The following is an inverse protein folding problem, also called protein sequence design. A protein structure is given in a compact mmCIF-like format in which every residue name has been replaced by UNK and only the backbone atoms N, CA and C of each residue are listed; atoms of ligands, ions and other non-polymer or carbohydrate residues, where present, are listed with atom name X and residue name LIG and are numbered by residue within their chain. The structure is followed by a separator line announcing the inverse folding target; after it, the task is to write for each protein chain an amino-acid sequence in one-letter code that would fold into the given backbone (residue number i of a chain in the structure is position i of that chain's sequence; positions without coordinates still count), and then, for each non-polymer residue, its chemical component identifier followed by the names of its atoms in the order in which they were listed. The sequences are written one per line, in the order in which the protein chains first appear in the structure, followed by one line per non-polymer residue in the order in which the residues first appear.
data_IF_834516502998
#
_entry.id   IF_834516502998
#
_cell.length_a   1.000
_cell.length_b   1.000
_cell.length_c   1.000
_cell.angle_alpha   90.00
_cell.angle_beta   90.00
_cell.angle_gamma   90.00
#
_symmetry.space_group_name_H-M   'P 1'
#
loop_
_entity.id
_entity.type
_entity.pdbx_description
1 polymer ?
#
# COMPACT_ATOMS: atom_id res chain seq x y z
N UNK A 1 17.36 2.61 -23.27
CA UNK A 1 18.33 2.14 -22.06
C UNK A 1 17.13 1.65 -20.98
N UNK A 2 16.40 2.77 -20.09
CA UNK A 2 16.12 2.57 -18.88
C UNK A 2 15.10 1.18 -18.93
N UNK A 3 13.66 1.55 -19.78
CA UNK A 3 12.91 0.50 -20.11
C UNK A 3 13.11 -0.97 -20.19
N UNK A 4 14.33 -1.42 -20.60
CA UNK A 4 14.77 -2.50 -21.29
C UNK A 4 15.33 -2.99 -19.54
N UNK A 5 15.92 -1.99 -18.91
CA UNK A 5 16.66 -2.51 -17.71
C UNK A 5 15.60 -2.66 -16.69
N UNK A 6 14.12 -1.74 -16.54
CA UNK A 6 13.09 -2.26 -16.04
C UNK A 6 12.36 -3.27 -16.77
N UNK A 7 12.76 -3.57 -17.62
CA UNK A 7 12.16 -4.73 -18.71
C UNK A 7 13.01 -6.33 -17.95
N UNK A 8 13.95 -6.48 -18.07
CA UNK A 8 14.62 -7.51 -17.43
C UNK A 8 15.08 -7.79 -16.09
N UNK A 9 14.63 -6.59 -15.39
CA UNK A 9 14.41 -6.86 -13.70
C UNK A 9 13.27 -7.60 -13.55
N UNK A 10 11.67 -7.20 -14.27
CA UNK A 10 10.81 -7.91 -14.10
C UNK A 10 10.60 -9.04 -14.40
N UNK A 11 11.52 -9.57 -16.15
CA UNK A 11 11.23 -10.62 -16.40
C UNK A 11 11.83 -11.55 -15.70
N UNK A 12 13.14 -11.41 -15.33
CA UNK A 12 13.64 -11.99 -13.58
C UNK A 12 12.76 -12.99 -12.99
N UNK A 13 11.98 -11.95 -12.41
CA UNK A 13 11.39 -11.92 -11.29
C UNK A 13 9.72 -13.31 -12.00
N UNK A 14 9.53 -12.72 -13.11
CA UNK A 14 8.33 -13.54 -13.86
C UNK A 14 8.98 -15.14 -13.76
N UNK A 15 9.94 -15.06 -14.11
CA UNK A 15 10.53 -16.40 -14.79
C UNK A 15 10.78 -17.48 -13.64
N UNK A 16 10.97 -16.71 -12.15
CA UNK A 16 10.66 -17.37 -10.88
C UNK A 16 9.03 -17.80 -10.02
N UNK A 17 8.53 -17.45 -10.37
CA UNK A 17 7.26 -17.90 -10.28
C UNK A 17 6.44 -18.73 -10.81
N UNK A 18 7.12 -18.98 -12.39
CA UNK A 18 5.76 -20.27 -12.47
C UNK A 18 6.83 -21.91 -11.81
N UNK A 19 5.59 -22.74 -11.96
CA UNK A 19 6.32 -23.68 -11.48
C UNK A 19 6.98 -24.76 -12.64
N UNK A 20 8.25 -25.10 -11.73
CA UNK A 20 8.91 -25.81 -12.60
C UNK A 20 9.10 -26.27 -13.73
N UNK A 21 10.11 -26.21 -14.98
CA UNK A 21 10.91 -26.79 -15.73
C UNK A 21 12.38 -26.27 -15.59
N UNK A 22 13.50 -27.01 -15.03
CA UNK A 22 14.62 -26.94 -14.88
C UNK A 22 15.26 -26.81 -15.97
N UNK A 23 16.29 -25.72 -16.32
CA UNK A 23 17.49 -25.87 -17.37
C UNK A 23 18.02 -25.05 -16.66
N UNK A 24 19.59 -25.71 -17.05
CA UNK A 24 20.75 -25.45 -16.79
C UNK A 24 21.56 -23.93 -17.35
N UNK A 25 22.57 -23.96 -16.53
CA UNK A 25 23.29 -22.22 -16.41
C UNK A 25 24.49 -22.07 -17.35
N UNK A 26 24.41 -20.92 -18.00
CA UNK A 26 25.07 -20.53 -18.89
C UNK A 26 25.96 -19.25 -18.54
N UNK A 27 27.34 -19.38 -18.30
CA UNK A 27 28.32 -18.33 -18.27
C UNK A 27 28.44 -17.54 -18.42
N UNK A 28 29.18 -16.68 -17.66
CA UNK A 28 30.44 -15.63 -18.15
C UNK A 28 30.05 -13.79 -17.76
N UNK A 29 30.80 -12.99 -17.40
CA UNK A 29 31.08 -11.71 -17.21
C UNK A 29 31.68 -10.97 -18.53
N UNK A 30 31.84 -9.48 -18.83
CA UNK A 30 32.49 -9.15 -17.34
C UNK A 30 32.06 -7.61 -16.77
N UNK A 31 32.67 -7.35 -15.86
CA UNK A 31 32.69 -5.85 -15.23
C UNK A 31 32.64 -4.38 -16.06
N UNK A 32 32.11 -3.65 -14.98
CA UNK A 32 31.34 -2.23 -15.99
C UNK A 32 32.35 -1.17 -14.57
N UNK A 33 33.29 -0.48 -15.15
CA UNK A 33 33.78 0.32 -13.96
C UNK A 33 32.34 1.35 -13.51
N UNK A 34 33.18 1.81 -12.04
CA UNK A 34 32.34 2.91 -11.49
C UNK A 34 32.56 4.17 -12.05
N UNK A 35 30.99 4.98 -12.37
CA UNK A 35 30.98 6.00 -12.59
C UNK A 35 31.47 7.01 -11.72
N UNK A 36 32.34 8.11 -11.86
CA UNK A 36 32.17 9.29 -10.32
C UNK A 36 30.95 9.52 -10.05
N UNK A 37 30.20 9.94 -9.03
CA UNK A 37 29.53 10.74 -8.27
C UNK A 37 30.13 11.43 -7.72
N UNK A 38 29.80 13.26 -8.03
CA UNK A 38 30.12 14.12 -7.57
C UNK A 38 29.07 14.86 -6.49
N UNK A 39 29.55 15.53 -5.54
CA UNK A 39 28.42 15.40 -4.33
C UNK A 39 27.22 16.54 -4.71
N UNK A 40 26.44 15.89 -5.48
CA UNK A 40 24.85 16.61 -5.77
C UNK A 40 24.59 16.16 -4.03
N UNK A 41 24.38 17.55 -3.29
CA UNK A 41 23.55 17.60 -1.87
C UNK A 41 22.28 17.03 -2.35
N UNK A 42 21.54 16.67 -1.67
CA UNK A 42 20.32 15.68 -1.76
C UNK A 42 19.36 16.79 -1.54
N UNK A 43 18.44 17.44 -2.27
CA UNK A 43 17.19 18.32 -2.06
C UNK A 43 16.13 17.36 -1.14
N UNK A 44 15.33 18.28 0.17
CA UNK A 44 14.98 17.20 1.01
C UNK A 44 13.80 16.53 -0.14
N UNK A 45 14.20 14.80 -0.70
CA UNK A 45 13.21 14.47 -1.09
C UNK A 45 11.79 14.11 -0.54
N UNK A 46 10.57 14.96 -0.96
CA UNK A 46 9.32 14.71 -0.39
C UNK A 46 9.20 13.24 -0.44
N UNK A 47 8.59 12.34 -0.02
CA UNK A 47 8.56 11.00 -0.44
C UNK A 47 7.61 10.50 -1.54
N UNK A 48 6.67 11.46 -1.31
CA UNK A 48 5.52 11.13 -2.65
C UNK A 48 5.53 12.76 -3.41
N UNK A 49 6.57 12.91 -4.34
CA UNK A 49 6.66 14.12 -5.21
C UNK A 49 5.60 13.86 -6.28
N UNK A 50 5.36 14.75 -7.17
CA UNK A 50 4.43 14.67 -8.34
C UNK A 50 4.31 13.56 -9.30
N UNK A 51 5.98 13.90 -9.37
CA UNK A 51 6.25 12.94 -10.61
C UNK A 51 6.16 11.24 -10.49
N UNK A 52 6.09 11.30 -8.85
CA UNK A 52 6.21 9.76 -8.47
C UNK A 52 4.53 9.53 -8.08
N UNK A 53 3.78 10.45 -7.75
CA UNK A 53 2.29 9.94 -7.60
C UNK A 53 1.58 10.02 -8.80
N UNK A 54 2.19 10.18 -10.16
CA UNK A 54 1.64 10.35 -11.37
C UNK A 54 1.75 8.82 -12.20
N UNK A 55 2.98 8.61 -12.16
CA UNK A 55 3.64 7.23 -12.39
C UNK A 55 3.54 5.99 -11.48
N UNK A 56 2.85 6.42 -10.04
CA UNK A 56 1.72 5.26 -9.46
C UNK A 56 0.29 4.84 -9.48
N UNK A 57 -0.04 6.08 -10.41
CA UNK A 57 -1.70 6.43 -11.21
C UNK A 57 -1.23 5.38 -12.57
N UNK A 58 -0.17 5.89 -13.21
CA UNK A 58 -0.39 5.52 -14.25
C UNK A 58 -0.18 3.44 -14.34
N UNK A 59 0.44 3.40 -13.18
CA UNK A 59 0.37 1.68 -12.71
C UNK A 59 -1.05 1.17 -12.06
N UNK A 60 -1.73 1.32 -11.35
CA UNK A 60 -2.60 0.98 -10.08
C UNK A 60 -4.02 1.93 -10.65
N UNK A 61 -4.19 3.22 -11.06
CA UNK A 61 -5.15 3.87 -11.74
C UNK A 61 -5.34 5.44 -11.28
N UNK A 62 -5.94 6.20 -11.41
CA UNK A 62 -6.02 7.12 -10.79
C UNK A 62 -6.67 6.97 -9.58
N UNK A 63 -5.55 8.17 -8.85
CA UNK A 63 -5.95 8.25 -7.18
C UNK A 63 -5.29 6.87 -6.17
N UNK A 64 -4.76 5.75 -7.20
CA UNK A 64 -4.72 4.82 -6.18
C UNK A 64 -3.18 4.76 -6.24
N UNK A 65 -2.28 4.19 -5.24
CA UNK A 65 -1.15 3.51 -4.61
C UNK A 65 -0.62 2.24 -4.26
N UNK A 66 -1.63 1.36 -4.76
CA UNK A 66 -1.48 -0.32 -5.18
C UNK A 66 -2.23 -0.67 -5.58
N UNK A 67 -1.39 -1.90 -6.31
CA UNK A 67 -2.06 -2.68 -7.45
C UNK A 67 -3.95 -3.07 -7.75
N UNK A 68 -4.10 -3.17 -8.60
CA UNK A 68 -5.64 -3.11 -9.14
C UNK A 68 -6.51 -2.24 -8.31
N UNK A 69 -5.95 -0.97 -7.30
CA UNK A 69 -6.69 0.05 -7.27
C UNK A 69 -8.33 0.07 -7.12
N UNK A 70 -8.42 -0.07 -7.78
CA UNK A 70 -9.93 0.39 -7.43
C UNK A 70 -10.76 -1.16 -7.32
N UNK A 71 -10.42 -2.22 -8.38
CA UNK A 71 -11.14 -3.33 -8.57
C UNK A 71 -10.85 -3.98 -6.70
N UNK A 72 -9.29 -3.88 -6.46
CA UNK A 72 -9.09 -4.41 -5.00
C UNK A 72 -9.75 -3.48 -3.85
N UNK A 73 -9.90 -1.94 -4.26
CA UNK A 73 -10.77 -1.80 -2.97
C UNK A 73 -11.68 -2.08 -2.89
N UNK A 74 -12.91 -2.32 -3.72
CA UNK A 74 -13.88 -2.97 -3.53
C UNK A 74 -13.83 -4.13 -3.46
N UNK A 75 -13.41 -5.06 -3.78
CA UNK A 75 -13.21 -6.39 -2.79
C UNK A 75 -12.72 -6.67 -1.76
N UNK A 76 -12.35 -5.35 -0.77
CA UNK A 76 -12.23 -5.16 0.33
C UNK A 76 -13.55 -4.59 1.06
N UNK A 77 -14.31 -3.46 0.17
CA UNK A 77 -15.14 -2.68 0.92
C UNK A 77 -16.80 -3.67 1.00
N UNK A 78 -16.34 -4.65 -0.15
CA UNK A 78 -17.90 -5.76 -0.35
C UNK A 78 -18.08 -6.17 0.96
N UNK A 79 -17.54 -6.78 1.64
CA UNK A 79 -18.29 -8.05 3.05
C UNK A 79 -18.33 -6.88 3.91
N UNK A 80 -18.32 -5.42 4.20
CA UNK A 80 -18.98 -4.39 5.22
C UNK A 80 -20.46 -4.29 4.68
N UNK A 81 -20.49 -4.79 3.52
CA UNK A 81 -22.33 -4.29 3.01
C UNK A 81 -22.71 -2.82 3.26
N UNK A 82 -21.48 -2.35 2.66
CA UNK A 82 -21.99 -0.36 2.89
C UNK A 82 -23.31 -0.15 2.01
N UNK A 83 -23.70 1.16 2.14
CA UNK A 83 -25.11 1.32 1.74
C UNK A 83 -24.83 2.99 1.71
N UNK A 84 -25.73 3.66 1.39
CA UNK A 84 -25.69 5.65 1.69
C UNK A 84 -26.16 5.87 3.45
N UNK A 85 -26.89 5.12 4.22
CA UNK A 85 -26.61 5.01 5.65
C UNK A 85 -25.32 4.79 6.24
N UNK A 86 -24.37 4.16 5.63
CA UNK A 86 -22.93 4.05 6.15
C UNK A 86 -22.35 4.93 5.91
N UNK A 87 -21.36 5.39 7.44
CA UNK A 87 -20.10 5.88 8.15
C UNK A 87 -19.19 4.81 7.44
N UNK A 88 -17.83 5.53 7.10
CA UNK A 88 -17.09 4.74 7.24
C UNK A 88 -15.74 5.66 7.51
N UNK A 89 -14.41 4.72 8.18
CA UNK A 89 -13.57 5.46 8.87
C UNK A 89 -12.62 4.79 7.31
N UNK A 90 -11.34 5.64 6.57
CA UNK A 90 -10.70 4.77 5.97
C UNK A 90 -9.41 5.53 6.56
N UNK A 91 -8.40 4.41 6.27
CA UNK A 91 -6.93 4.80 7.18
C UNK A 91 -5.89 3.98 6.10
N UNK A 92 -5.36 5.44 5.92
CA UNK A 92 -4.73 5.06 4.71
C UNK A 92 -5.16 5.73 2.82
N UNK A 93 -5.49 6.75 3.21
CA UNK A 93 -6.59 7.65 2.15
C UNK A 93 -5.82 7.51 0.47
N UNK A 94 -4.28 7.32 0.36
CA UNK A 94 -3.40 7.47 -0.70
C UNK A 94 -3.69 8.75 -1.21
N UNK A 95 -3.73 8.60 -2.32
CA UNK A 95 -4.41 9.64 -3.67
C UNK A 95 -5.70 10.43 -3.69
N UNK A 96 -6.43 9.52 -2.73
CA UNK A 96 -8.30 9.65 -2.97
C UNK A 96 -8.40 8.66 -4.09
N UNK A 97 -8.16 7.33 -4.17
CA UNK A 97 -8.68 7.05 -5.00
C UNK A 97 -9.79 5.79 -4.43
N UNK A 98 -9.24 5.13 -3.20
CA UNK A 98 -10.17 4.52 -2.56
C UNK A 98 -11.57 4.93 -1.84
N UNK A 99 -11.47 6.16 -0.71
CA UNK A 99 -12.29 6.83 -0.95
C UNK A 99 -13.56 7.89 -1.85
N UNK A 100 -12.70 7.46 -2.81
CA UNK A 100 -14.08 8.53 -4.13
C UNK A 100 -14.67 7.48 -4.40
N UNK A 101 -14.02 5.90 -4.61
CA UNK A 101 -14.20 4.79 -5.33
C UNK A 101 -15.59 4.25 -4.18
N UNK A 102 -15.63 4.17 -3.20
CA UNK A 102 -16.12 3.78 -2.37
C UNK A 102 -17.55 4.56 -2.18
N UNK A 103 -17.10 5.75 -2.18
CA UNK A 103 -18.26 6.78 -2.29
C UNK A 103 -18.99 6.55 -3.46
N UNK A 104 -18.70 7.00 -4.50
CA UNK A 104 -19.18 6.35 -5.71
C UNK A 104 -20.18 5.30 -5.86
N UNK A 105 -19.37 3.81 -5.54
CA UNK A 105 -19.65 2.46 -5.85
C UNK A 105 -20.71 2.06 -5.02
N UNK A 106 -20.32 2.42 -3.35
CA UNK A 106 -20.98 1.83 -2.63
C UNK A 106 -22.13 2.71 -1.86
N UNK A 107 -21.81 4.15 -2.63
CA UNK A 107 -22.80 5.24 -1.78
C UNK A 107 -22.46 5.53 -0.09
N UNK A 108 -21.68 5.10 0.18
CA UNK A 108 -20.99 4.97 1.58
C UNK A 108 -20.56 6.83 2.04
N UNK A 109 -21.22 7.53 3.32
CA UNK A 109 -19.91 8.09 3.66
C UNK A 109 -19.03 8.04 4.57
N UNK A 110 -17.84 8.79 3.69
CA UNK A 110 -16.18 7.90 3.72
C UNK A 110 -15.37 8.95 4.40
N UNK A 111 -15.23 9.14 5.62
CA UNK A 111 -13.66 10.02 5.80
C UNK A 111 -12.62 9.35 5.74
N UNK A 112 -11.43 9.42 4.61
CA UNK A 112 -10.85 9.10 4.64
C UNK A 112 -9.34 9.89 5.55
N UNK A 113 -8.50 9.52 5.83
CA UNK A 113 -7.56 10.14 6.70
C UNK A 113 -6.07 9.13 5.81
N UNK A 114 -5.14 10.16 5.65
CA UNK A 114 -3.48 10.16 5.19
C UNK A 114 -2.44 10.71 5.83
N UNK A 115 -1.65 9.82 6.35
CA UNK A 115 -0.38 10.68 6.64
C UNK A 115 0.48 10.73 5.86
N UNK A 116 0.86 11.02 4.57
CA UNK A 116 1.55 11.72 3.92
C UNK A 116 0.77 13.17 3.28
N UNK A 117 1.54 14.25 3.46
CA UNK A 117 1.11 15.47 3.46
C UNK A 117 0.77 15.63 2.23
N UNK A 118 2.02 15.16 0.93
CA UNK A 118 1.58 15.26 0.04
C UNK A 118 0.84 13.99 -1.26
N UNK A 119 0.24 13.01 -0.44
CA UNK A 119 -1.07 12.44 -1.03
C UNK A 119 -2.07 12.82 -0.28
N UNK A 120 -2.31 13.51 0.92
CA UNK A 120 -3.10 14.08 1.36
C UNK A 120 -3.93 15.56 0.71
N UNK A 121 -2.61 16.30 0.03
CA UNK A 121 -3.31 17.16 -1.15
C UNK A 121 -3.39 16.57 -2.35
N UNK A 122 -3.06 15.66 -2.78
CA UNK A 122 -3.91 15.08 -4.23
C UNK A 122 -4.99 14.37 -3.87
N UNK A 123 -4.81 13.88 -2.43
CA UNK A 123 -6.58 13.00 -1.95
C UNK A 123 -7.56 14.15 -2.01
N UNK A 124 -7.43 15.75 -1.25
CA UNK A 124 -8.19 16.66 -1.10
C UNK A 124 -9.07 17.34 -2.67
N UNK A 125 -7.67 17.55 -3.73
CA UNK A 125 -8.14 17.95 -4.58
C UNK A 125 -8.86 16.98 -5.76
N UNK A 126 -8.62 15.25 -5.85
CA UNK A 126 -9.17 14.83 -5.77
C UNK A 126 -10.88 14.16 -5.48
N UNK A 127 -11.30 14.19 -4.68
CA UNK A 127 -12.23 14.74 -4.16
C UNK A 127 -12.75 15.88 -4.30
N UNK A 128 -12.81 16.94 -4.32
CA UNK A 128 -13.30 18.15 -4.89
C UNK A 128 -13.88 18.42 -6.50
N UNK A 129 -12.48 17.65 -7.19
CA UNK A 129 -13.08 17.68 -8.36
C UNK A 129 -13.69 16.65 -8.88
N UNK A 130 -13.81 15.59 -8.23
CA UNK A 130 -14.85 14.59 -8.40
C UNK A 130 -16.04 15.17 -8.11
N UNK A 131 -16.48 16.09 -7.30
CA UNK A 131 -17.84 15.89 -6.66
C UNK A 131 -17.84 15.46 -5.28
N UNK A 132 -17.12 14.74 -4.65
CA UNK A 132 -16.73 13.88 -3.39
C UNK A 132 -16.78 14.77 -2.07
N UNK A 133 -16.50 15.94 -2.51
CA UNK A 133 -15.61 16.87 -1.16
C UNK A 133 -16.46 16.83 -0.31
N UNK A 134 -17.97 16.25 0.01
CA UNK A 134 -18.66 16.04 1.19
C UNK A 134 -19.08 14.63 1.31
N UNK A 135 -19.11 13.80 0.67
CA UNK A 135 -19.18 12.56 1.23
C UNK A 135 -17.89 11.38 0.87
N UNK A 136 -16.47 12.22 0.59
CA UNK A 136 -15.47 11.42 0.69
C UNK A 136 -14.16 12.55 0.99
N UNK A 137 -14.69 13.16 2.50
CA UNK A 137 -14.08 13.81 3.24
C UNK A 137 -12.16 13.39 3.54
N UNK A 138 -11.15 14.27 3.13
CA UNK A 138 -10.24 13.58 3.52
C UNK A 138 -9.65 14.64 4.24
N UNK A 139 -8.57 14.34 5.08
CA UNK A 139 -7.93 14.32 6.78
C UNK A 139 -6.88 14.02 6.59
N UNK A 140 -5.81 15.34 7.07
CA UNK A 140 -4.21 14.84 7.49
C UNK A 140 -4.22 13.66 9.22
N UNK A 141 -3.83 13.01 9.57
CA UNK A 141 -3.38 12.20 10.62
C UNK A 141 -1.96 12.09 11.04
N UNK A 142 -1.72 12.30 12.24
CA UNK A 142 -0.56 11.88 12.77
C UNK A 142 -0.44 10.58 13.29
N UNK A 143 0.34 9.45 12.55
CA UNK A 143 0.71 7.67 12.89
C UNK A 143 0.56 7.70 14.60
N UNK A 144 1.53 8.31 15.48
CA UNK A 144 2.14 8.51 16.61
C UNK A 144 0.85 8.59 17.68
N UNK A 145 0.01 9.86 17.12
CA UNK A 145 -1.12 9.95 17.90
C UNK A 145 -2.40 10.42 17.09
N UNK A 146 -2.46 9.14 16.86
CA UNK A 146 -4.11 8.61 16.12
C UNK A 146 -5.42 9.33 16.98
N UNK A 147 -6.26 10.44 16.29
CA UNK A 147 -7.49 10.87 16.79
C UNK A 147 -8.31 10.70 15.49
N UNK A 148 -9.18 9.73 15.45
CA UNK A 148 -10.35 9.54 15.05
C UNK A 148 -11.62 9.98 15.88
N UNK A 149 -12.71 10.21 15.71
CA UNK A 149 -13.86 11.07 16.39
C UNK A 149 -14.59 9.59 16.56
N UNK A 150 -14.53 9.56 18.42
CA UNK A 150 -15.15 8.12 18.88
C UNK A 150 -16.75 7.78 18.29
N UNK A 151 -17.06 6.27 17.90
CA UNK A 151 -18.56 5.82 17.98
C UNK A 151 -18.80 6.73 16.95
N UNK A 152 -18.39 7.14 15.84
CA UNK A 152 -18.80 8.29 14.48
C UNK A 152 -18.74 7.02 13.46
N UNK A 153 -18.15 5.85 13.40
CA UNK A 153 -18.24 5.00 11.89
C UNK A 153 -18.70 3.90 12.31
N UNK A 154 -19.78 3.41 10.93
CA UNK A 154 -20.12 2.20 11.13
C UNK A 154 -19.46 0.76 10.64
N UNK A 155 -18.48 1.10 10.23
CA UNK A 155 -17.43 0.45 9.92
C UNK A 155 -15.98 1.38 9.24
N UNK A 156 -15.05 0.44 9.21
CA UNK A 156 -13.90 0.73 8.92
C UNK A 156 -13.19 0.03 7.96
N UNK A 157 -11.92 0.13 7.29
CA UNK A 157 -11.02 0.16 6.25
C UNK A 157 -9.19 0.84 6.52
N UNK A 158 -8.83 -0.01 6.55
CA UNK A 158 -7.13 0.12 6.47
C UNK A 158 -6.26 -0.51 5.73
N UNK A 159 -5.58 0.55 5.18
CA UNK A 159 -5.06 0.34 3.87
C UNK A 159 -3.64 0.49 4.44
N UNK A 160 -2.40 -0.46 4.41
CA UNK A 160 -1.37 -0.41 5.10
C UNK A 160 -0.73 0.32 6.32
N UNK A 161 -1.44 0.96 6.95
CA UNK A 161 -2.01 2.10 8.01
C UNK A 161 -1.00 1.35 8.84
N UNK A 162 -0.45 0.71 8.99
CA UNK A 162 0.22 0.35 10.35
C UNK A 162 2.37 1.22 9.83
N UNK A 163 2.11 0.72 8.71
CA UNK A 163 3.26 1.43 7.97
C UNK A 163 4.78 1.13 9.24
N UNK A 164 4.99 0.26 9.60
CA UNK A 164 6.50 -0.31 10.32
C UNK A 164 5.88 -0.11 11.95
N UNK A 165 4.58 1.06 12.01
CA UNK A 165 4.32 1.32 13.85
C UNK A 165 4.28 0.35 14.51
N UNK A 166 4.28 0.32 15.88
CA UNK A 166 3.61 -0.89 16.70
C UNK A 166 1.80 -0.96 16.12
N UNK A 167 1.19 -1.81 16.00
CA UNK A 167 0.11 -1.41 15.71
C UNK A 167 -0.90 -1.35 16.86
N UNK A 168 -0.58 -1.30 18.25
CA UNK A 168 -1.42 -0.75 19.37
C UNK A 168 -2.43 0.64 18.80
N UNK A 169 -1.74 1.42 18.92
CA UNK A 169 -2.06 2.67 19.20
C UNK A 169 -2.89 2.85 18.07
N UNK A 170 -2.66 2.58 16.78
CA UNK A 170 -3.64 2.30 15.72
C UNK A 170 -4.70 1.60 15.71
N UNK A 171 -4.56 0.69 16.20
CA UNK A 171 -5.76 0.07 16.45
C UNK A 171 -6.86 0.48 17.63
N UNK A 172 -6.17 0.82 18.37
CA UNK A 172 -7.05 1.39 19.74
C UNK A 172 -7.81 2.48 19.21
N UNK A 173 -7.36 3.46 18.47
CA UNK A 173 -7.60 4.81 17.62
C UNK A 173 -9.39 4.26 16.97
N UNK A 174 -8.64 3.24 16.03
CA UNK A 174 -9.93 2.45 15.04
C UNK A 174 -11.20 1.64 15.83
N UNK A 175 -10.63 1.09 16.95
CA UNK A 175 -11.78 0.42 17.87
C UNK A 175 -11.91 1.61 18.49
N UNK A 176 -11.60 2.61 19.12
CA UNK A 176 -12.82 3.40 19.53
C UNK A 176 -13.64 4.61 18.19
N UNK A 177 -13.19 4.78 17.43
CA UNK A 177 -13.62 5.28 16.16
C UNK A 177 -15.18 4.14 15.94
N UNK A 178 -15.15 3.04 15.99
CA UNK A 178 -16.41 2.18 15.61
C UNK A 178 -16.97 1.98 16.27
N UNK A 179 -18.08 2.07 16.07
CA UNK A 179 -19.48 2.01 17.20
C UNK A 179 -19.71 0.21 17.22
N UNK A 180 -20.16 -0.05 18.18
CA UNK A 180 -20.72 -1.86 18.83
C UNK A 180 -21.13 -2.56 17.46
N UNK A 181 -20.48 -3.19 17.02
CA UNK A 181 -21.43 -4.48 15.87
C UNK A 181 -20.85 -3.63 15.01
N UNK A 182 -20.00 -2.72 14.14
CA UNK A 182 -19.05 -2.12 13.48
C UNK A 182 -17.86 -3.43 13.24
N UNK A 183 -17.90 -3.38 11.85
CA UNK A 183 -16.73 -3.85 10.94
C UNK A 183 -15.89 -3.26 10.39
N UNK A 184 -14.40 -3.90 11.09
CA UNK A 184 -12.89 -3.55 10.49
C UNK A 184 -12.48 -4.68 9.31
N UNK A 185 -12.36 -4.13 8.31
CA UNK A 185 -11.36 -4.39 6.72
C UNK A 185 -10.20 -3.89 7.19
N UNK A 186 -9.07 -4.65 7.52
CA UNK A 186 -7.66 -4.19 7.48
C UNK A 186 -6.65 -4.89 6.48
N UNK A 187 -6.42 -4.22 5.55
CA UNK A 187 -4.73 -4.74 5.09
C UNK A 187 -3.58 -4.26 5.72
N UNK A 188 -2.42 -4.96 5.63
CA UNK A 188 -1.04 -4.65 6.43
C UNK A 188 0.18 -5.50 6.17
N UNK A 189 1.24 -5.25 5.87
CA UNK A 189 2.44 -6.13 5.84
C UNK A 189 3.08 -6.44 6.90
N UNK A 190 3.34 -7.67 7.27
CA UNK A 190 4.05 -8.18 8.29
C UNK A 190 4.75 -9.12 7.69
N UNK A 191 5.92 -9.42 9.00
CA UNK A 191 6.67 -10.25 8.97
C UNK A 191 7.12 -11.37 9.84
N UNK A 192 6.88 -12.42 9.65
CA UNK A 192 6.95 -13.72 10.70
C UNK A 192 8.00 -13.52 12.01
N UNK A 193 9.21 -13.73 11.43
CA UNK A 193 10.86 -13.14 11.77
C UNK A 193 10.97 -11.25 11.71
N UNK A 194 12.02 -10.90 12.87
CA UNK A 194 11.83 -9.83 12.80
C UNK A 194 13.16 -9.38 11.28
N UNK A 195 12.61 -8.17 11.16
CA UNK A 195 13.22 -7.87 9.74
C UNK A 195 15.23 -7.16 9.61
N UNK A 196 15.73 -7.80 9.28
CA UNK A 196 17.34 -7.36 9.99
C UNK A 196 17.69 -5.87 9.42
N UNK A 197 17.93 -4.99 9.78
CA UNK A 197 18.37 -3.79 10.31
C UNK A 197 19.49 -4.08 9.15
N UNK A 198 20.48 -4.68 9.20
CA UNK A 198 21.50 -5.20 7.91
C UNK A 198 21.60 -5.84 7.12
N UNK A 199 20.39 -6.37 6.83
CA UNK A 199 19.80 -6.88 5.50
C UNK A 199 19.89 -5.92 4.43
N UNK A 200 20.78 -6.24 3.64
CA UNK A 200 20.78 -5.12 2.36
C UNK A 200 19.13 -5.18 1.25
N UNK A 201 19.07 -6.26 1.08
CA UNK A 201 17.06 -6.05 0.67
C UNK A 201 16.48 -5.56 1.36
N UNK A 202 16.10 -5.54 3.11
CA UNK A 202 14.96 -5.24 3.62
C UNK A 202 15.96 -3.78 3.65
N UNK A 203 17.00 -2.93 3.98
CA UNK A 203 17.46 -1.60 4.07
C UNK A 203 16.92 -0.96 3.00
N UNK A 204 17.02 -1.49 1.85
CA UNK A 204 17.47 -0.87 0.12
C UNK A 204 15.42 -0.50 0.16
N UNK A 205 14.66 -1.60 0.50
CA UNK A 205 13.44 -1.74 0.16
C UNK A 205 12.80 -0.66 1.12
N UNK A 206 13.53 -1.01 2.29
CA UNK A 206 12.93 0.21 3.44
C UNK A 206 13.24 1.88 3.20
N UNK A 207 14.32 2.28 2.70
CA UNK A 207 14.71 2.96 2.38
C UNK A 207 14.34 3.84 1.13
N UNK A 208 13.26 2.98 0.00
CA UNK A 208 13.33 3.33 -1.27
C UNK A 208 11.70 3.56 -0.73
N UNK A 209 10.28 3.13 -0.07
CA UNK A 209 9.60 3.24 0.74
C UNK A 209 9.33 3.91 1.85
N UNK A 210 10.49 4.32 2.08
CA UNK A 210 10.48 5.36 3.37
C UNK A 210 9.66 5.09 5.00
N UNK A 211 9.77 3.84 5.30
CA UNK A 211 9.56 2.91 6.58
C UNK A 211 10.75 2.56 7.30
N UNK A 212 10.26 2.44 8.44
CA UNK A 212 11.82 1.70 9.16
C UNK A 212 11.85 0.08 8.93
N UNK A 213 12.90 -0.70 9.32
CA UNK A 213 12.76 -1.77 9.13
C UNK A 213 11.98 -2.90 9.70
N UNK A 214 10.82 -2.22 10.33
CA UNK A 214 9.54 -3.28 11.62
C UNK A 214 8.75 -3.44 10.83
N UNK A 215 8.25 -4.68 11.08
CA UNK A 215 7.08 -5.28 10.54
C UNK A 215 6.37 -5.99 12.03
N UNK A 216 4.96 -5.70 11.86
CA UNK A 216 4.40 -6.32 13.15
C UNK A 216 4.08 -8.56 12.43
N UNK A 217 4.39 -9.02 13.49
CA UNK A 217 3.98 -10.35 12.89
C UNK A 217 2.35 -10.37 12.95
N UNK A 218 1.89 -11.95 11.56
CA UNK A 218 0.49 -11.65 11.54
C UNK A 218 0.06 -12.09 13.02
N UNK A 219 0.08 -12.60 13.85
CA UNK A 219 -0.10 -12.94 15.21
C UNK A 219 -0.15 -12.18 16.26
N UNK A 220 0.97 -11.23 15.80
CA UNK A 220 1.08 -9.71 17.21
C UNK A 220 -0.50 -8.90 16.88
N UNK A 221 -0.39 -8.72 15.71
CA UNK A 221 -1.73 -7.73 15.05
C UNK A 221 -3.09 -8.69 15.35
N UNK A 222 -3.25 -10.04 15.05
CA UNK A 222 -4.39 -10.55 14.76
C UNK A 222 -4.81 -10.56 16.84
N UNK A 223 -3.77 -10.64 17.60
CA UNK A 223 -3.63 -10.94 19.39
C UNK A 223 -4.41 -9.55 19.51
N UNK A 224 -3.38 -8.44 19.28
CA UNK A 224 -3.69 -6.89 19.73
C UNK A 224 -5.16 -6.93 19.01
N UNK A 225 -5.94 -7.12 18.09
CA UNK A 225 -7.20 -7.05 17.66
C UNK A 225 -7.94 -7.83 18.24
N UNK A 226 -7.91 -8.92 18.73
CA UNK A 226 -8.79 -9.45 20.30
C UNK A 226 -8.50 -9.31 22.01
N UNK A 227 -7.24 -8.55 21.76
CA UNK A 227 -7.61 -8.22 23.56
C UNK A 227 -8.02 -6.85 23.27
N UNK A 228 -8.44 -5.87 22.07
CA UNK A 228 -9.36 -4.74 21.91
C UNK A 228 -10.68 -5.34 22.27
N UNK A 229 -11.61 -6.31 21.63
CA UNK A 229 -12.37 -6.96 21.87
C UNK A 229 -13.19 -7.04 20.11
N UNK A 230 -11.96 -6.52 19.51
CA UNK A 230 -12.62 -7.50 17.88
C UNK A 230 -12.76 -9.14 17.87
N UNK A 231 -13.81 -9.22 17.18
CA UNK A 231 -14.03 -11.06 16.66
C UNK A 231 -13.32 -11.08 15.61
N UNK A 232 -11.99 -11.35 15.12
CA UNK A 232 -11.52 -11.92 14.47
C UNK A 232 -12.28 -12.99 13.11
N UNK A 233 -13.09 -12.52 12.16
CA UNK A 233 -13.76 -13.47 11.53
C UNK A 233 -12.68 -14.13 10.31
N UNK A 234 -11.56 -12.94 9.61
CA UNK A 234 -11.10 -13.95 8.55
C UNK A 234 -9.50 -13.29 8.78
N UNK A 235 -8.66 -14.00 8.34
CA UNK A 235 -7.01 -13.73 8.77
C UNK A 235 -6.65 -14.31 7.74
N UNK A 236 -6.63 -13.45 5.86
CA UNK A 236 -6.01 -14.34 4.85
C UNK A 236 -4.71 -13.74 4.46
N UNK A 237 -3.54 -14.35 3.99
CA UNK A 237 -2.58 -14.06 3.65
C UNK A 237 -2.98 -13.94 2.10
N UNK A 238 -2.84 -12.72 1.02
CA UNK A 238 -2.91 -12.29 0.02
C UNK A 238 -1.75 -11.65 -0.87
N UNK A 239 -0.69 -11.93 -0.49
CA UNK A 239 0.87 -12.42 -1.17
C UNK A 239 0.88 -12.49 -2.50
N UNK A 240 0.28 -13.41 -2.50
CA UNK A 240 0.35 -13.94 -4.07
C UNK A 240 -0.41 -13.55 -5.46
N UNK A 241 -1.53 -13.30 -4.57
CA UNK A 241 -2.74 -12.02 -5.37
C UNK A 241 -1.91 -10.48 -5.64
N UNK A 242 -1.82 -10.06 -4.62
CA UNK A 242 -1.29 -8.74 -4.63
C UNK A 242 0.19 -8.80 -5.56
N UNK A 243 1.18 -9.83 -5.19
CA UNK A 243 2.13 -10.10 -6.51
C UNK A 243 1.59 -9.81 -7.77
N UNK A 244 0.71 -10.84 -7.97
CA UNK A 244 0.36 -11.35 -9.29
C UNK A 244 -0.47 -9.68 -10.03
N UNK A 245 -1.06 -9.01 -8.75
CA UNK A 245 -1.58 -7.64 -9.50
C UNK A 245 -0.53 -6.92 -9.97
N UNK A 246 0.14 -6.55 -9.06
CA UNK A 246 1.93 -5.95 -9.63
C UNK A 246 2.14 -5.73 -10.40
N UNK A 247 2.38 -7.27 -11.17
CA UNK A 247 3.28 -7.72 -12.16
C UNK A 247 2.57 -7.35 -13.29
N UNK A 248 1.14 -7.61 -13.50
CA UNK A 248 0.23 -7.02 -14.50
C UNK A 248 0.21 -5.57 -14.33
N UNK A 249 -0.07 -4.89 -13.36
CA UNK A 249 0.17 -3.47 -13.93
C UNK A 249 1.57 -2.77 -14.25
N UNK A 250 2.75 -3.17 -14.11
CA UNK A 250 4.14 -3.25 -14.48
C UNK A 250 4.29 -3.57 -15.97
N UNK A 251 3.42 -5.06 -16.06
CA UNK A 251 3.51 -5.09 -17.57
C UNK A 251 3.14 -3.85 -18.58
N UNK A 252 1.79 -4.25 -18.12
CA UNK A 252 0.50 -2.92 -18.93
C UNK A 252 1.37 -1.51 -19.04
N UNK A 253 2.17 -1.17 -18.03
CA UNK A 253 2.91 0.54 -18.26
C UNK A 253 4.20 0.41 -19.00
N UNK A 254 4.62 -0.53 -18.78
CA UNK A 254 6.23 -0.71 -19.79
C UNK A 254 5.64 -1.26 -20.85
N UNK A 255 4.13 -1.82 -21.52
CA UNK A 255 3.97 -1.99 -22.86
C UNK A 255 2.98 -0.89 -23.24
N UNK A 256 3.16 0.12 -22.79
CA UNK A 256 2.60 1.66 -22.62
C UNK A 256 3.61 2.60 -23.22
N UNK A 257 4.95 2.62 -22.14
CA UNK A 257 5.77 3.42 -22.35
C UNK A 257 7.05 3.13 -23.59
N UNK A 258 6.67 1.94 -24.32
CA UNK A 258 7.09 1.45 -25.40
C UNK A 258 6.74 2.62 -26.93
N UNK A 259 5.67 2.55 -27.10
CA UNK A 259 4.57 3.29 -27.98
C UNK A 259 4.72 4.89 -27.35
N UNK A 260 4.95 5.31 -26.45
CA UNK A 260 5.24 6.36 -25.87
C UNK A 260 6.42 6.93 -24.71
N UNK A 261 7.21 7.51 -25.08
CA UNK A 261 8.65 7.57 -24.34
C UNK A 261 8.41 8.76 -23.26
N UNK A 262 8.07 8.18 -21.97
CA UNK A 262 8.42 9.05 -20.60
C UNK A 262 8.99 10.66 -20.89
N UNK A 263 8.87 11.66 -20.47
CA UNK A 263 9.90 12.57 -20.01
C UNK A 263 11.01 12.04 -19.14
N UNK A 264 12.32 12.86 -19.33
CA UNK A 264 13.37 12.37 -18.10
C UNK A 264 12.66 12.27 -17.04
N UNK A 265 12.31 13.36 -16.32
CA UNK A 265 11.68 13.53 -14.75
C UNK A 265 11.15 12.00 -14.60
N UNK A 266 9.80 11.94 -15.03
CA UNK A 266 8.96 10.73 -15.45
C UNK A 266 10.14 9.59 -15.26
N UNK A 267 10.74 9.53 -16.49
CA UNK A 267 11.41 8.35 -16.33
C UNK A 267 12.34 7.86 -15.29
N UNK A 268 12.71 9.36 -14.42
CA UNK A 268 13.72 8.79 -13.39
C UNK A 268 12.91 8.14 -11.76
N UNK A 269 11.30 8.76 -12.21
CA UNK A 269 10.63 8.36 -11.02
C UNK A 269 9.90 7.03 -11.51
N UNK A 270 9.55 6.64 -12.67
CA UNK A 270 9.65 5.34 -12.87
C UNK A 270 10.88 4.49 -12.53
N UNK A 271 12.04 4.12 -12.85
CA UNK A 271 13.24 3.63 -12.13
C UNK A 271 13.13 3.54 -10.78
N UNK A 272 13.08 4.21 -9.81
CA UNK A 272 13.02 4.40 -8.71
C UNK A 272 11.83 3.52 -8.10
N UNK A 273 10.46 3.86 -8.86
CA UNK A 273 9.06 3.07 -8.51
C UNK A 273 9.56 1.56 -8.54
N UNK A 274 10.21 1.13 -9.84
CA UNK A 274 10.26 -0.10 -10.09
C UNK A 274 11.35 -0.49 -9.35
N UNK A 275 12.52 0.20 -8.60
CA UNK A 275 13.44 -0.90 -8.05
C UNK A 275 12.96 -0.96 -6.86
N UNK A 276 11.90 0.00 -6.01
CA UNK A 276 11.12 -0.56 -4.76
C UNK A 276 10.06 -1.61 -5.14
N UNK A 277 9.15 -1.55 -6.04
CA UNK A 277 8.54 -2.46 -6.37
C UNK A 277 9.25 -3.88 -6.49
N UNK A 278 9.73 -4.47 -7.34
CA UNK A 278 11.19 -5.14 -7.62
C UNK A 278 11.89 -5.70 -5.92
N UNK A 279 12.23 -4.97 -4.95
CA UNK A 279 12.27 -5.37 -3.51
C UNK A 279 11.41 -5.88 -2.89
N UNK A 280 10.48 -4.93 -3.05
CA UNK A 280 9.08 -5.88 -2.52
C UNK A 280 8.36 -6.79 -2.72
N UNK A 281 8.50 -7.08 -3.78
CA UNK A 281 8.22 -8.66 -4.31
C UNK A 281 9.14 -9.57 -4.41
N UNK A 282 10.32 -8.99 -4.28
CA UNK A 282 11.31 -9.99 -3.70
C UNK A 282 11.31 -10.48 -2.47
N UNK A 283 11.00 -9.56 -1.51
CA UNK A 283 10.91 -9.88 0.04
C UNK A 283 9.38 -10.68 0.17
N UNK A 284 8.25 -10.33 -0.53
CA UNK A 284 7.41 -11.27 -0.48
C UNK A 284 7.79 -12.76 -0.94
N UNK A 285 7.89 -12.85 -2.07
CA UNK A 285 8.60 -14.27 -2.96
C UNK A 285 9.32 -14.82 -1.82
N UNK A 286 10.15 -14.19 -1.35
CA UNK A 286 11.29 -15.29 0.02
C UNK A 286 10.49 -15.13 1.07
N UNK A 287 8.82 -14.68 1.51
CA UNK A 287 8.32 -14.90 2.42
C UNK A 287 9.02 -14.02 3.54
N UNK A 288 9.97 -12.70 3.68
CA UNK A 288 10.43 -12.32 5.04
C UNK A 288 9.38 -11.20 4.86
N UNK A 289 8.64 -10.53 4.00
CA UNK A 289 7.09 -9.98 4.40
C UNK A 289 6.11 -10.62 3.67
N UNK A 290 4.74 -10.50 4.50
CA UNK A 290 3.40 -10.69 3.70
C UNK A 290 2.38 -9.69 3.73
N UNK A 291 1.76 -9.52 2.90
CA UNK A 291 0.69 -8.85 3.19
C UNK A 291 -0.64 -9.65 3.31
N UNK A 292 -1.25 -9.44 4.66
CA UNK A 292 -2.20 -10.04 5.05
C UNK A 292 -3.44 -9.30 5.35
N UNK A 293 -4.58 -9.70 4.91
CA UNK A 293 -6.35 -8.96 5.48
C UNK A 293 -6.67 -9.82 6.47
N UNK A 294 -7.12 -8.96 7.58
CA UNK A 294 -8.00 -9.04 8.68
C UNK A 294 -9.72 -8.69 8.13
N UNK A 295 -10.49 -9.45 8.44
CA UNK A 295 -12.04 -9.40 8.98
C UNK A 295 -12.42 -9.35 10.36
N UNK A 296 -12.60 -8.22 10.45
CA UNK A 296 -12.95 -8.00 12.74
C UNK A 296 -14.80 -7.58 12.78
N UNK A 297 -15.12 -8.12 14.11
CA UNK A 297 -16.68 -6.92 14.24
C UNK A 297 -16.09 -6.78 15.75
N UNK A 298 -16.39 -5.40 15.46
CA UNK A 298 -16.26 -4.81 17.21
C UNK A 298 -17.31 -5.43 18.02
N UNK A 299 -16.74 -6.07 19.40
CA UNK A 299 -17.68 -6.49 20.16
C UNK A 299 -18.90 -5.38 20.99
N UNK A 300 -20.15 -5.70 20.72
CA UNK A 300 -21.32 -4.98 21.39
C UNK A 300 -20.89 -5.08 22.72
N UNK A 301 -19.65 -5.86 23.41
CA UNK A 301 -19.95 -5.56 25.22
C UNK A 301 -18.73 -4.56 25.17
N UNK A 302 -19.27 -3.61 26.15
CA UNK A 302 -18.08 -2.65 26.87
C UNK A 302 -16.89 -3.66 27.08
N UNK A 303 -15.81 -3.00 27.13
CA UNK A 303 -14.50 -3.93 27.41
C UNK A 303 -13.96 -3.66 28.50
#
# INVERSE_FOLDING_TARGET
MVLAQVWNMFSELVGSVSPQVAIAPAVGSPGAAPVPVGPDVPEPTTRWSRDRIAVVQSLWGDGFTFPDGQEETLRLARPLTLSNASSLLLVGAGAGGPPCCIAAELGAWVTGFEADPDLAIAAMERSARGGFGRRAEIKTWEPAEPNFSRRSFHHAVALEALNGSAPGPVLVAMFRALRPGGQLMMVDLVADDPLDPLDKAVTSWCNLEGRPPIAPSQRAVTGALGRLGFDVRVTEDISLRHMQQALRGWHDVIRGMRENKPKPAVAKAVVREAELWLRRLSLMRDRRIRLVRWHAIRGTTPA
#
